data_IF_832335569976
#
_entry.id   IF_832335569976
#
_cell.length_a   1.000
_cell.length_b   1.000
_cell.length_c   1.000
_cell.angle_alpha   90.00
_cell.angle_beta   90.00
_cell.angle_gamma   90.00
#
_symmetry.space_group_name_H-M   'P 1'
#
loop_
_entity.id
_entity.type
_entity.pdbx_description
1 polymer ?
#
# COMPACT_ATOMS: atom_id res chain seq x y z
N UNK A 1 36.58 51.90 10.78
CA UNK A 1 37.30 50.45 11.32
C UNK A 1 36.00 50.04 12.11
N UNK A 2 35.57 48.53 11.92
CA UNK A 2 35.14 47.99 10.84
C UNK A 2 34.28 47.18 11.29
N UNK A 3 33.57 46.60 10.40
CA UNK A 3 32.16 45.64 10.63
C UNK A 3 32.32 44.45 11.68
N UNK A 4 31.45 44.11 12.88
CA UNK A 4 30.37 42.81 11.40
C UNK A 4 28.69 43.10 12.44
N UNK A 5 27.91 42.41 11.34
CA UNK A 5 26.47 42.25 11.09
C UNK A 5 26.72 40.97 11.79
N UNK A 6 26.32 40.39 13.14
CA UNK A 6 26.06 38.94 13.24
C UNK A 6 24.39 38.83 12.51
N UNK A 7 24.73 38.18 11.19
CA UNK A 7 23.37 37.38 10.79
C UNK A 7 24.24 35.80 10.70
N UNK A 8 23.64 34.90 11.36
CA UNK A 8 23.49 33.65 11.75
C UNK A 8 22.09 32.81 11.37
N UNK A 9 22.02 32.90 9.95
CA UNK A 9 21.08 32.14 9.54
C UNK A 9 21.37 30.46 10.08
N UNK A 10 20.47 30.10 10.77
CA UNK A 10 21.09 28.45 11.39
C UNK A 10 19.35 28.05 10.58
N UNK A 11 19.50 27.51 9.55
CA UNK A 11 17.97 26.78 8.59
C UNK A 11 19.09 25.92 7.79
N UNK A 12 19.58 24.69 8.11
CA UNK A 12 19.48 23.37 7.23
C UNK A 12 19.58 22.05 7.62
N UNK A 13 18.90 21.66 9.02
CA UNK A 13 19.05 20.16 8.94
C UNK A 13 17.28 20.00 9.30
N UNK A 14 16.82 20.13 7.55
CA UNK A 14 15.57 19.38 7.91
C UNK A 14 16.02 17.78 7.71
N UNK A 15 16.15 17.07 8.49
CA UNK A 15 16.25 16.12 8.26
C UNK A 15 14.86 15.51 7.76
N UNK A 16 14.79 15.31 6.27
CA UNK A 16 14.07 14.42 5.38
C UNK A 16 13.81 12.98 5.90
N UNK A 17 12.70 13.44 6.65
CA UNK A 17 12.45 11.69 7.48
C UNK A 17 11.59 10.89 5.89
N UNK A 18 12.50 9.76 5.33
CA UNK A 18 11.74 9.57 3.94
C UNK A 18 10.29 9.11 4.21
N UNK A 19 9.30 10.17 4.24
CA UNK A 19 7.58 10.13 4.48
C UNK A 19 7.81 8.97 2.86
N UNK A 20 7.61 8.11 3.35
CA UNK A 20 6.99 6.96 1.81
C UNK A 20 5.84 7.12 1.82
N UNK A 21 5.63 8.43 0.86
CA UNK A 21 4.37 8.63 0.44
C UNK A 21 3.47 7.55 -0.52
N UNK A 22 2.59 7.59 -0.34
CA UNK A 22 1.58 6.84 -1.05
C UNK A 22 1.55 7.60 -2.44
N UNK A 23 1.12 7.06 -3.26
CA UNK A 23 0.93 7.82 -5.05
C UNK A 23 -0.10 8.46 -5.00
N UNK A 24 -1.00 8.68 -3.87
CA UNK A 24 -2.54 9.46 -3.47
C UNK A 24 -1.95 10.61 -3.45
N UNK A 25 -0.57 10.71 -2.89
CA UNK A 25 0.02 12.07 -1.98
C UNK A 25 1.10 12.82 -2.85
N UNK A 26 1.03 12.02 -4.34
CA UNK A 26 2.02 13.08 -4.88
C UNK A 26 2.69 11.68 -6.15
N UNK A 27 2.98 12.41 -7.22
CA UNK A 27 4.16 11.62 -8.11
C UNK A 27 5.70 11.02 -7.28
N UNK A 28 5.44 9.82 -7.36
CA UNK A 28 7.17 9.24 -6.65
C UNK A 28 8.17 9.61 -7.49
N UNK A 29 9.34 9.68 -6.92
CA UNK A 29 10.47 10.13 -7.46
C UNK A 29 10.87 8.91 -7.84
N UNK A 30 11.32 7.94 -7.30
CA UNK A 30 11.54 6.04 -8.02
C UNK A 30 11.03 5.34 -6.85
N UNK A 31 9.54 4.94 -8.43
CA UNK A 31 8.29 3.67 -7.58
C UNK A 31 9.34 2.77 -7.02
N UNK A 32 10.38 2.48 -7.78
CA UNK A 32 11.15 0.94 -7.42
C UNK A 32 11.85 0.95 -6.11
N UNK A 33 12.61 2.31 -5.57
CA UNK A 33 13.50 2.33 -4.48
C UNK A 33 12.16 2.53 -3.53
N UNK A 34 11.01 3.18 -3.68
CA UNK A 34 10.10 3.22 -3.08
C UNK A 34 8.67 2.27 -2.80
N UNK A 35 8.90 1.03 -3.22
CA UNK A 35 8.37 -0.26 -3.31
C UNK A 35 8.61 -1.27 -1.98
N UNK A 36 7.49 -2.27 -1.36
CA UNK A 36 8.60 -3.06 -0.25
C UNK A 36 9.08 -4.46 -1.63
N UNK A 37 10.06 -4.78 -0.81
CA UNK A 37 10.18 -6.05 -1.49
C UNK A 37 9.22 -7.32 -1.72
N UNK A 38 9.05 -8.05 -2.78
CA UNK A 38 8.17 -8.44 -3.62
C UNK A 38 7.28 -8.07 -4.31
N UNK A 39 6.86 -6.50 -4.01
CA UNK A 39 5.92 -6.02 -5.12
C UNK A 39 5.91 -6.23 -6.41
N UNK A 40 6.82 -6.32 -7.24
CA UNK A 40 6.73 -6.45 -8.55
C UNK A 40 6.08 -8.45 -9.08
N UNK A 41 6.80 -9.21 -8.16
CA UNK A 41 5.88 -10.43 -8.44
C UNK A 41 4.18 -10.50 -8.10
N UNK A 42 3.46 -9.73 -7.29
CA UNK A 42 2.38 -9.30 -7.35
C UNK A 42 1.76 -8.31 -8.48
N UNK A 43 2.77 -7.47 -9.12
CA UNK A 43 2.08 -6.86 -10.01
C UNK A 43 2.19 -7.18 -11.12
N UNK A 44 3.70 -8.39 -11.59
CA UNK A 44 3.10 -9.40 -12.10
C UNK A 44 2.04 -10.41 -12.88
N UNK A 45 1.87 -11.22 -11.36
CA UNK A 45 0.88 -11.91 -11.40
C UNK A 45 -0.54 -11.16 -11.35
N UNK A 46 -0.70 -10.35 -10.88
CA UNK A 46 -1.93 -9.28 -11.29
C UNK A 46 -2.23 -9.41 -12.70
N UNK A 47 -0.82 -9.01 -13.38
CA UNK A 47 -1.41 -8.20 -14.63
C UNK A 47 -1.73 -9.63 -15.82
N UNK A 48 -1.06 -10.82 -15.36
CA UNK A 48 -1.21 -12.40 -15.73
C UNK A 48 -2.53 -12.49 -15.55
N UNK A 49 -2.99 -12.30 -14.34
CA UNK A 49 -4.28 -13.09 -13.99
C UNK A 49 -5.60 -11.78 -15.06
N UNK A 50 -4.99 -10.56 -15.08
CA UNK A 50 -5.91 -9.53 -15.86
C UNK A 50 -5.40 -10.27 -17.44
N UNK A 51 -4.78 -10.45 -18.03
CA UNK A 51 -4.30 -11.50 -19.33
C UNK A 51 -5.17 -11.96 -20.17
N UNK A 52 -5.43 -13.16 -18.59
CA UNK A 52 -6.17 -14.18 -18.62
C UNK A 52 -7.31 -14.50 -18.22
N UNK A 53 -7.91 -12.95 -18.38
CA UNK A 53 -9.42 -13.05 -17.50
C UNK A 53 -9.90 -13.37 -16.69
N UNK A 54 -9.03 -14.03 -15.70
CA UNK A 54 -9.12 -14.88 -14.60
C UNK A 54 -9.42 -13.61 -12.90
N UNK A 55 -9.41 -12.12 -13.21
CA UNK A 55 -9.58 -11.16 -12.55
C UNK A 55 -10.31 -10.19 -13.33
N UNK A 56 -11.15 -9.30 -13.00
CA UNK A 56 -11.26 -7.87 -13.40
C UNK A 56 -10.50 -6.95 -13.12
N UNK A 57 -9.89 -6.25 -14.29
CA UNK A 57 -9.14 -5.03 -13.65
C UNK A 57 -9.75 -3.89 -13.49
N UNK A 58 -9.38 -2.88 -12.36
CA UNK A 58 -9.87 -2.28 -11.77
C UNK A 58 -9.43 -0.34 -12.50
N UNK A 59 -10.44 0.47 -12.84
CA UNK A 59 -10.15 1.52 -12.97
C UNK A 59 -8.96 2.31 -12.27
N UNK A 60 -7.52 2.60 -12.83
CA UNK A 60 -7.14 3.35 -12.01
C UNK A 60 -7.71 4.71 -11.07
N UNK A 61 -8.10 5.12 -10.20
CA UNK A 61 -8.31 6.36 -9.51
C UNK A 61 -7.32 7.13 -9.05
N UNK A 62 -7.05 8.22 -9.04
CA UNK A 62 -6.26 9.23 -8.84
C UNK A 62 -6.04 10.25 -7.51
N UNK A 63 -5.60 10.66 -6.87
CA UNK A 63 -5.36 11.49 -5.57
C UNK A 63 -6.94 10.98 -4.39
N UNK A 64 -7.27 12.00 -4.11
CA UNK A 64 -8.28 11.79 -2.83
C UNK A 64 -9.46 11.05 -3.26
N UNK A 65 -10.44 10.66 -4.70
CA UNK A 65 -10.51 9.40 -5.49
C UNK A 65 -9.96 8.12 -5.32
N UNK A 66 -9.25 8.12 -5.25
CA UNK A 66 -8.58 6.85 -5.46
C UNK A 66 -8.04 6.13 -3.74
N UNK A 67 -7.97 6.54 -2.91
CA UNK A 67 -7.96 7.11 -1.60
C UNK A 67 -8.69 6.54 -1.28
N UNK A 68 -9.90 7.57 -1.17
CA UNK A 68 -11.51 7.00 -0.44
C UNK A 68 -11.72 5.46 -1.33
N UNK A 69 -11.69 5.48 -2.18
CA UNK A 69 -12.08 3.88 -2.53
C UNK A 69 -11.27 2.59 -2.02
N UNK A 70 -9.94 2.74 -1.96
CA UNK A 70 -8.88 1.74 -1.23
C UNK A 70 -9.41 1.53 -0.21
N UNK A 71 -9.56 3.10 0.42
CA UNK A 71 -9.90 2.38 2.12
C UNK A 71 -11.00 1.84 2.27
N UNK A 72 -12.60 1.88 1.36
CA UNK A 72 -13.53 1.27 1.93
C UNK A 72 -13.04 -0.62 1.25
N UNK A 73 -12.55 -0.25 0.21
CA UNK A 73 -12.20 -1.75 -0.12
C UNK A 73 -11.40 -2.55 1.10
N UNK A 74 -10.02 -1.83 1.41
CA UNK A 74 -9.31 -2.06 2.83
C UNK A 74 -10.47 -2.74 3.96
N UNK A 75 -11.09 -1.53 4.58
CA UNK A 75 -12.44 -1.81 5.54
C UNK A 75 -13.00 -3.35 5.07
N UNK A 76 -13.48 -3.09 4.27
CA UNK A 76 -14.15 -4.07 3.68
C UNK A 76 -13.87 -5.78 3.70
N UNK A 77 -12.89 -5.65 3.35
CA UNK A 77 -11.88 -7.02 2.83
C UNK A 77 -11.85 -7.42 4.53
N UNK A 78 -11.08 -6.38 5.57
CA UNK A 78 -10.57 -7.01 6.97
C UNK A 78 -11.89 -7.02 7.33
N UNK A 79 -12.93 -6.36 7.69
CA UNK A 79 -14.28 -7.00 8.01
C UNK A 79 -14.76 -8.52 7.69
N UNK A 80 -14.58 -8.66 6.36
CA UNK A 80 -15.25 -9.43 6.04
C UNK A 80 -14.06 -11.24 6.10
N UNK A 81 -12.75 -10.95 5.93
CA UNK A 81 -11.77 -11.85 6.33
C UNK A 81 -11.70 -12.33 7.41
N UNK A 82 -11.75 -14.22 7.40
CA UNK A 82 -11.54 -14.45 8.79
C UNK A 82 -9.93 -15.60 8.65
N UNK A 83 -9.79 -15.09 7.51
CA UNK A 83 -7.72 -15.76 7.01
C UNK A 83 -6.77 -14.77 7.41
N UNK A 84 -7.19 -13.40 7.89
CA UNK A 84 -6.21 -12.62 8.12
C UNK A 84 -5.39 -12.80 9.55
N UNK A 85 -4.01 -12.81 9.51
CA UNK A 85 -3.66 -12.83 10.98
C UNK A 85 -4.07 -11.97 12.05
N UNK A 86 -4.33 -11.65 13.41
CA UNK A 86 -4.62 -10.56 14.16
C UNK A 86 -4.01 -9.58 14.09
N UNK A 87 -2.24 -9.70 13.51
CA UNK A 87 -1.80 -8.53 13.66
C UNK A 87 -0.94 -8.41 12.54
N UNK A 88 -1.19 -7.45 11.22
CA UNK A 88 -0.43 -7.93 9.80
C UNK A 88 -0.31 -5.96 9.24
N UNK A 89 0.50 -5.99 8.39
CA UNK A 89 0.63 -5.05 7.67
C UNK A 89 0.14 -5.31 6.18
N UNK A 90 -0.93 -4.19 5.64
CA UNK A 90 -1.36 -4.70 4.41
C UNK A 90 -0.83 -3.20 3.63
N UNK A 91 -0.44 -3.89 2.18
CA UNK A 91 0.64 -3.18 1.42
C UNK A 91 -0.21 -3.21 0.02
N UNK A 92 -0.97 -2.48 -0.75
CA UNK A 92 -1.10 -2.01 -1.57
C UNK A 92 0.22 -1.33 -3.20
N UNK A 93 0.42 -2.75 -3.40
CA UNK A 93 1.42 -2.42 -4.13
C UNK A 93 1.46 -1.55 -5.37
N UNK A 94 0.78 -1.33 -6.08
CA UNK A 94 -0.05 -0.35 -7.07
C UNK A 94 0.01 1.22 -6.67
N UNK A 95 -0.44 1.49 -5.66
CA UNK A 95 -0.43 2.98 -4.98
C UNK A 95 0.17 3.02 -3.77
N UNK A 96 1.07 2.19 -3.43
CA UNK A 96 2.07 2.23 -2.08
C UNK A 96 1.39 2.47 -0.93
N UNK A 97 0.37 2.13 -0.41
CA UNK A 97 -0.57 2.12 0.53
C UNK A 97 -0.03 1.43 1.67
N UNK A 98 0.62 1.99 2.49
CA UNK A 98 0.48 0.87 3.96
C UNK A 98 -0.85 1.18 4.63
N UNK A 99 -1.37 0.13 5.31
CA UNK A 99 -2.76 -0.18 6.30
C UNK A 99 -2.08 -1.01 7.23
N UNK A 100 -2.76 -0.37 8.81
CA UNK A 100 -2.43 -1.56 9.44
C UNK A 100 -3.35 -2.42 10.10
N UNK A 101 -3.99 -3.29 10.06
CA UNK A 101 -4.79 -4.26 10.74
C UNK A 101 -4.12 -5.02 12.02
N UNK A 102 -5.16 -5.19 13.28
CA UNK A 102 -5.26 -5.63 14.33
C UNK A 102 -6.81 -5.60 15.04
N UNK A 103 -6.98 -6.96 15.21
CA UNK A 103 -8.06 -7.96 15.12
C UNK A 103 -9.10 -7.03 16.57
N UNK A 104 -10.09 -6.54 16.36
CA UNK A 104 -10.97 -5.48 17.33
C UNK A 104 -10.59 -4.62 17.17
N UNK A 105 -9.78 -3.79 16.40
CA UNK A 105 -9.26 -2.03 16.53
C UNK A 105 -9.49 -2.10 15.06
N UNK A 106 -9.75 -0.02 14.78
CA UNK A 106 -10.49 0.35 13.43
C UNK A 106 -9.08 -0.26 12.47
N UNK A 107 -9.70 0.01 11.33
CA UNK A 107 -7.98 -0.43 10.25
C UNK A 107 -7.29 1.27 10.37
N UNK A 108 -6.03 0.74 10.70
CA UNK A 108 -4.98 2.00 10.10
C UNK A 108 -4.83 2.70 8.85
N UNK A 109 -5.72 3.05 7.85
CA UNK A 109 -4.87 3.53 6.28
C UNK A 109 -3.74 4.75 6.73
N UNK A 110 -2.64 4.20 5.62
CA UNK A 110 -1.88 5.28 5.79
C UNK A 110 -0.83 4.63 7.18
N UNK A 111 -0.73 3.48 7.40
CA UNK A 111 0.52 3.47 8.29
C UNK A 111 1.83 3.70 8.03
N UNK A 112 2.96 3.96 9.17
CA UNK A 112 3.99 3.14 8.63
C UNK A 112 3.99 2.06 7.99
N UNK A 113 5.10 1.75 7.03
CA UNK A 113 5.99 0.88 7.00
C UNK A 113 5.91 -0.20 8.24
N UNK A 114 6.30 -2.24 8.27
CA UNK A 114 6.13 -2.70 9.25
C UNK A 114 8.20 -2.90 9.56
N UNK A 115 8.30 -3.09 10.59
CA UNK A 115 9.57 -3.04 10.90
C UNK A 115 10.24 -4.80 10.28
N UNK A 116 11.33 -4.89 10.37
CA UNK A 116 11.73 -6.36 9.66
C UNK A 116 11.24 -7.10 10.00
N UNK A 117 10.37 -7.64 10.97
CA UNK A 117 9.93 -8.94 11.75
C UNK A 117 8.09 -8.71 11.80
N UNK A 118 7.71 -7.64 11.20
CA UNK A 118 5.82 -8.02 10.99
C UNK A 118 5.39 -8.37 9.83
N UNK A 119 4.71 -9.59 10.10
CA UNK A 119 3.46 -9.56 9.03
C UNK A 119 3.45 -8.49 7.98
N UNK A 120 3.43 -9.27 6.65
CA UNK A 120 2.94 -8.42 5.61
C UNK A 120 2.31 -9.36 4.54
N UNK A 121 0.58 -8.51 4.26
CA UNK A 121 -0.05 -8.94 3.38
C UNK A 121 0.33 -7.91 2.02
N UNK A 122 0.58 -8.61 1.34
CA UNK A 122 0.92 -7.78 -0.36
C UNK A 122 -0.14 -8.32 -1.29
N UNK A 123 -0.62 -7.30 -1.73
CA UNK A 123 -2.17 -7.21 -3.08
C UNK A 123 -1.79 -6.11 -3.82
N UNK A 124 -2.81 -6.40 -5.03
CA UNK A 124 -2.79 -5.23 -6.17
C UNK A 124 -3.95 -4.22 -5.73
N UNK A 125 -4.80 -2.93 -6.02
CA UNK A 125 -6.25 -2.71 -5.82
C UNK A 125 -6.95 -3.41 -7.25
N UNK A 126 -6.76 -4.08 -7.86
CA UNK A 126 -7.59 -5.48 -8.80
C UNK A 126 -7.11 -6.05 -8.05
N UNK A 127 -6.60 -6.61 -7.39
CA UNK A 127 -6.50 -7.86 -6.90
C UNK A 127 -7.94 -7.88 -5.48
N UNK A 128 -7.36 -6.92 -4.72
CA UNK A 128 -8.63 -6.10 -3.66
C UNK A 128 -9.88 -6.19 -4.05
N UNK A 129 -10.17 -5.85 -5.70
CA UNK A 129 -11.83 -5.18 -5.33
C UNK A 129 -12.46 -6.98 -5.83
N UNK A 130 -11.26 -7.94 -6.56
CA UNK A 130 -11.76 -8.94 -6.92
C UNK A 130 -12.28 -9.48 -5.89
N UNK A 131 -11.49 -9.55 -5.12
CA UNK A 131 -11.66 -9.97 -3.31
C UNK A 131 -13.07 -9.64 -2.65
N UNK A 132 -13.22 -8.33 -2.47
CA UNK A 132 -14.32 -7.62 -1.65
C UNK A 132 -15.54 -7.95 -2.77
N UNK A 133 -15.44 -7.70 -3.84
CA UNK A 133 -16.70 -8.02 -4.92
C UNK A 133 -16.66 -9.74 -5.16
N UNK A 134 -16.15 -10.76 -3.84
CA UNK A 134 -16.33 -12.03 -3.77
C UNK A 134 -16.44 -12.75 -5.57
N UNK A 135 -14.95 -11.84 -6.56
CA UNK A 135 -15.18 -12.64 -7.94
C UNK A 135 -14.06 -13.63 -7.88
N UNK A 136 -13.00 -13.63 -6.34
CA UNK A 136 -12.12 -14.72 -6.20
C UNK A 136 -11.95 -14.90 -4.75
N UNK A 137 -11.31 -16.13 -4.19
CA UNK A 137 -11.46 -16.37 -2.70
C UNK A 137 -10.20 -15.71 -2.39
N UNK A 138 -9.37 -15.65 -1.05
CA UNK A 138 -8.22 -15.68 -0.17
C UNK A 138 -7.45 -16.92 -1.15
N UNK A 139 -7.60 -17.44 -0.43
CA UNK A 139 -7.45 -18.97 -1.48
C UNK A 139 -6.69 -19.00 -2.85
N UNK A 140 -7.86 -18.76 -3.91
CA UNK A 140 -7.34 -19.08 -5.15
C UNK A 140 -6.41 -17.40 -5.21
N UNK A 141 -6.85 -16.02 -4.64
CA UNK A 141 -5.50 -15.07 -4.86
C UNK A 141 -4.31 -15.32 -4.70
N UNK A 142 -4.18 -16.19 -3.49
CA UNK A 142 -2.53 -17.08 -2.67
C UNK A 142 -2.06 -17.59 -4.20
N UNK A 143 -2.81 -18.87 -4.14
CA UNK A 143 -2.50 -19.61 -5.62
C UNK A 143 -2.44 -19.19 -6.66
N UNK A 144 -2.69 -18.02 -7.14
CA UNK A 144 -2.67 -17.24 -8.37
C UNK A 144 -1.24 -16.12 -8.10
N UNK A 145 -0.81 -16.21 -7.05
CA UNK A 145 0.35 -15.41 -6.53
C UNK A 145 -0.49 -13.85 -6.47
N UNK A 146 -1.44 -13.78 -6.36
CA UNK A 146 -2.66 -12.38 -6.04
C UNK A 146 -1.77 -11.67 -5.01
N UNK A 147 -1.90 -12.40 -3.83
CA UNK A 147 -1.65 -12.34 -2.58
C UNK A 147 -0.26 -13.27 -2.35
N UNK A 148 0.36 -12.46 -1.56
CA UNK A 148 1.69 -13.00 -0.38
C UNK A 148 1.29 -12.36 0.85
N UNK A 149 1.61 -13.20 1.56
CA UNK A 149 1.83 -13.44 3.52
C UNK A 149 2.95 -13.24 3.74
#
# INVERSE_FOLDING_TARGET
MKVSKLLLVLSLLGASSASWACSYDGQLNNPFAESYPGSLGIALATQRAISQQQITQTNKLEGQPGLRRASWWLQLFVKRSTQLPNDIHIYLVDSQLWSKYHAGKPLKIHSKPPSSDDAVLMLSESALDNLVSKKITFTQAINMGLIKL
#
